data_IF_144373542918
#
_entry.id   IF_144373542918
#
_cell.length_a   1.000
_cell.length_b   1.000
_cell.length_c   1.000
_cell.angle_alpha   90.00
_cell.angle_beta   90.00
_cell.angle_gamma   90.00
#
_symmetry.space_group_name_H-M   'P 1'
#
loop_
_entity.id
_entity.type
_entity.pdbx_description
1 polymer ?
#
# COMPACT_ATOMS: atom_id res chain seq x y z
N UNK A 1 11.10 15.62 12.27
CA UNK A 1 9.74 16.21 11.93
C UNK A 1 9.65 15.61 11.10
N UNK A 2 8.85 15.34 9.78
CA UNK A 2 8.27 14.03 9.36
C UNK A 2 7.65 14.77 8.23
N UNK A 3 7.84 15.65 7.15
CA UNK A 3 6.73 16.16 6.92
C UNK A 3 6.20 15.83 5.52
N UNK A 4 5.44 14.55 5.46
CA UNK A 4 4.80 13.65 4.63
C UNK A 4 4.09 14.55 3.94
N UNK A 5 3.20 15.73 4.34
CA UNK A 5 1.76 16.80 3.46
C UNK A 5 2.30 17.03 2.42
N UNK A 6 3.71 17.96 2.89
CA UNK A 6 4.41 19.00 2.30
C UNK A 6 5.22 18.24 0.76
N UNK A 7 5.98 17.13 1.21
CA UNK A 7 6.39 16.44 -0.20
C UNK A 7 4.94 16.11 -0.95
N UNK A 8 4.17 15.36 -0.42
CA UNK A 8 2.91 14.59 -1.44
C UNK A 8 2.28 15.66 -2.31
N UNK A 9 2.02 16.86 -1.11
CA UNK A 9 1.47 17.93 -2.68
C UNK A 9 2.50 18.63 -3.60
N UNK A 10 3.75 18.72 -3.03
CA UNK A 10 5.13 19.08 -3.93
C UNK A 10 5.30 17.83 -4.96
N UNK A 11 4.91 16.37 -4.98
CA UNK A 11 5.41 15.43 -5.66
C UNK A 11 3.61 15.50 -7.02
N UNK A 12 2.58 15.39 -6.44
CA UNK A 12 1.29 15.79 -7.33
C UNK A 12 1.65 17.37 -7.68
N UNK A 13 2.34 18.35 -7.53
CA UNK A 13 2.12 19.88 -8.17
C UNK A 13 2.96 19.02 -9.33
N UNK A 14 4.32 18.47 -9.29
CA UNK A 14 5.46 18.03 -9.92
C UNK A 14 5.04 16.80 -11.23
N UNK A 15 4.14 16.29 -10.44
CA UNK A 15 3.40 14.84 -11.88
C UNK A 15 2.41 15.95 -12.26
N UNK A 16 1.38 16.64 -11.99
CA UNK A 16 0.41 17.12 -12.35
C UNK A 16 -0.27 16.98 -14.19
N UNK A 17 0.98 17.25 -14.67
CA UNK A 17 1.22 16.74 -16.68
C UNK A 17 1.12 15.60 -16.84
N UNK A 18 1.61 14.32 -16.35
CA UNK A 18 1.79 13.46 -16.23
C UNK A 18 0.83 12.36 -15.62
N UNK A 19 -0.20 12.93 -14.61
CA UNK A 19 -1.03 12.20 -14.20
C UNK A 19 -2.23 12.31 -15.16
N UNK A 20 -2.09 13.38 -16.10
CA UNK A 20 -3.56 12.86 -17.29
C UNK A 20 -3.16 12.09 -18.36
N UNK A 21 -1.58 11.80 -18.40
CA UNK A 21 -1.49 10.66 -19.25
C UNK A 21 -1.54 9.00 -18.98
N UNK A 22 -0.76 9.10 -17.71
CA UNK A 22 -0.69 7.74 -16.94
C UNK A 22 -0.94 8.02 -15.46
N UNK A 23 -1.50 7.01 -14.75
CA UNK A 23 -1.90 7.03 -13.47
C UNK A 23 -0.02 7.04 -13.01
N UNK A 24 -0.38 7.25 -11.32
CA UNK A 24 1.00 7.92 -10.50
C UNK A 24 0.17 6.97 -9.26
N UNK A 25 1.07 6.06 -8.96
CA UNK A 25 1.30 5.07 -7.65
C UNK A 25 2.20 5.86 -6.37
N UNK A 26 1.59 6.13 -5.15
CA UNK A 26 2.34 6.96 -4.65
C UNK A 26 2.76 5.06 -3.34
N UNK A 27 4.07 5.35 -3.25
CA UNK A 27 4.56 4.22 -1.97
C UNK A 27 5.35 5.16 -1.08
N UNK A 28 4.50 5.46 0.02
CA UNK A 28 4.82 6.23 0.79
C UNK A 28 5.33 5.04 1.81
N UNK A 29 6.65 4.99 2.36
CA UNK A 29 7.19 4.42 3.80
C UNK A 29 7.56 5.44 4.96
N UNK A 30 7.11 4.95 5.86
CA UNK A 30 7.37 6.00 6.72
C UNK A 30 7.30 5.29 8.36
N UNK A 31 8.04 5.64 9.42
CA UNK A 31 8.54 5.29 10.68
C UNK A 31 7.69 5.93 11.58
N UNK A 32 7.22 7.08 11.46
CA UNK A 32 6.59 7.88 12.43
C UNK A 32 5.13 8.67 11.46
N UNK A 33 4.56 9.26 12.19
CA UNK A 33 3.15 10.03 12.47
C UNK A 33 3.66 11.12 11.94
N UNK A 34 2.53 11.93 10.76
CA UNK A 34 3.15 13.13 10.29
C UNK A 34 3.39 14.12 11.06
N UNK A 35 4.42 14.83 10.83
CA UNK A 35 4.19 16.32 10.94
C UNK A 35 4.95 17.23 10.58
N UNK A 36 4.40 18.77 11.01
CA UNK A 36 5.03 19.82 10.47
C UNK A 36 6.42 19.93 10.66
N UNK A 37 6.81 20.86 10.25
CA UNK A 37 8.74 21.19 10.48
C UNK A 37 8.95 21.89 11.81
N UNK A 38 8.01 21.83 12.31
CA UNK A 38 8.29 22.09 14.18
C UNK A 38 8.05 20.71 15.11
N UNK A 39 7.53 19.52 14.46
CA UNK A 39 7.29 18.48 14.98
C UNK A 39 6.04 18.39 15.48
N UNK A 40 4.92 19.36 15.30
CA UNK A 40 3.41 19.01 15.27
C UNK A 40 2.92 18.21 14.85
N UNK A 41 2.02 17.05 15.29
CA UNK A 41 1.26 16.25 14.32
C UNK A 41 0.37 16.68 13.34
N UNK A 42 0.38 15.89 12.48
CA UNK A 42 -0.53 16.76 11.35
C UNK A 42 -1.13 15.84 10.76
N UNK A 43 -2.01 14.36 11.51
CA UNK A 43 -2.06 13.42 11.29
C UNK A 43 -3.83 13.80 10.48
N UNK A 44 -4.71 14.29 10.74
CA UNK A 44 -5.62 14.70 10.14
C UNK A 44 -5.03 15.69 8.41
N UNK A 45 -4.22 16.20 8.59
CA UNK A 45 -3.89 17.22 7.54
C UNK A 45 -3.23 16.12 5.79
N UNK A 46 -3.00 14.76 6.75
CA UNK A 46 -2.56 13.55 5.74
C UNK A 46 -3.63 12.84 5.54
N UNK A 47 -4.89 12.80 6.48
CA UNK A 47 -5.85 12.09 6.24
C UNK A 47 -6.65 13.13 4.91
N UNK A 48 -6.90 14.54 5.48
CA UNK A 48 -7.59 15.36 4.47
C UNK A 48 -7.03 15.62 3.03
N UNK A 49 -5.13 15.04 2.93
CA UNK A 49 -4.95 14.98 1.44
C UNK A 49 -5.10 13.78 1.08
N UNK A 50 -5.28 12.91 1.88
CA UNK A 50 -5.66 11.27 1.06
C UNK A 50 -6.91 11.27 0.25
N UNK A 51 -8.07 12.11 1.31
CA UNK A 51 -9.31 12.12 0.88
C UNK A 51 -9.80 13.05 -0.10
N UNK A 52 -9.10 14.39 -0.10
CA UNK A 52 -9.27 15.53 -1.16
C UNK A 52 -8.74 15.99 -1.84
N UNK A 53 -7.33 15.75 -2.07
CA UNK A 53 -6.17 16.18 -2.96
C UNK A 53 -5.80 15.07 -3.95
N UNK A 54 -5.86 14.01 -3.76
CA UNK A 54 -5.82 12.71 -4.93
C UNK A 54 -6.70 13.47 -5.94
N UNK A 55 -6.86 13.91 -7.06
CA UNK A 55 -7.45 14.08 -8.53
C UNK A 55 -7.51 13.97 -9.57
N UNK A 56 -7.41 12.87 -10.29
CA UNK A 56 -8.49 12.20 -9.72
C UNK A 56 -8.48 11.27 -8.84
N UNK A 57 -8.65 10.23 -8.04
CA UNK A 57 -8.35 9.46 -6.91
C UNK A 57 -8.08 8.29 -7.96
N UNK A 58 -8.85 7.69 -8.82
CA UNK A 58 -8.63 6.63 -9.22
C UNK A 58 -7.53 6.68 -10.16
N UNK A 59 -6.97 7.43 -10.34
CA UNK A 59 -5.41 7.69 -11.05
C UNK A 59 -4.05 7.90 -9.73
N UNK A 60 -4.23 7.96 -9.27
CA UNK A 60 -3.56 8.61 -8.20
C UNK A 60 -3.45 7.14 -6.74
N UNK A 61 -3.46 6.19 -7.03
CA UNK A 61 -3.44 5.01 -5.49
C UNK A 61 -2.00 5.57 -4.48
N UNK A 62 -2.31 4.94 -3.48
CA UNK A 62 -1.48 5.18 -2.41
C UNK A 62 -1.21 4.02 -1.79
N UNK A 63 -0.22 3.42 -1.46
CA UNK A 63 0.26 2.38 -0.29
C UNK A 63 0.71 2.90 0.65
N UNK A 64 0.56 3.17 1.69
CA UNK A 64 1.53 2.86 2.92
C UNK A 64 2.14 1.96 3.29
N UNK A 65 3.58 2.29 3.62
CA UNK A 65 4.21 0.94 4.11
C UNK A 65 5.02 1.32 5.31
N UNK A 66 4.30 0.93 7.23
CA UNK A 66 4.01 1.55 7.84
C UNK A 66 5.72 0.40 8.18
N UNK A 67 6.61 1.18 8.85
CA UNK A 67 7.77 0.83 8.92
C UNK A 67 7.56 1.58 10.67
N UNK A 68 6.67 1.08 11.66
CA UNK A 68 6.60 1.65 13.03
C UNK A 68 6.19 0.58 14.22
N UNK A 69 6.35 0.46 15.20
CA UNK A 69 5.75 -0.62 16.10
C UNK A 69 4.87 0.29 17.03
N UNK A 70 4.48 1.39 16.36
CA UNK A 70 3.54 2.46 17.60
C UNK A 70 2.08 2.09 17.02
N UNK A 71 1.52 1.27 18.04
CA UNK A 71 0.08 1.04 17.65
C UNK A 71 -0.56 2.14 17.99
N UNK A 72 -0.91 3.17 18.10
CA UNK A 72 -1.81 4.31 17.54
C UNK A 72 -1.55 4.32 16.06
N UNK A 73 -0.51 4.54 15.62
CA UNK A 73 -0.02 4.95 14.11
C UNK A 73 -0.55 3.63 13.15
N UNK A 74 -0.46 2.49 14.03
CA UNK A 74 -0.80 1.11 13.04
C UNK A 74 -2.70 0.92 13.22
N UNK A 75 -3.15 1.39 14.12
CA UNK A 75 -4.77 1.66 14.40
C UNK A 75 -5.59 2.58 13.62
N UNK A 76 -4.60 3.66 13.56
CA UNK A 76 -5.55 4.93 12.78
C UNK A 76 -5.37 4.20 11.40
N UNK A 77 -4.34 3.76 10.52
CA UNK A 77 -3.89 3.12 9.04
C UNK A 77 -5.08 2.07 8.78
N UNK A 78 -4.88 1.33 9.72
CA UNK A 78 -5.83 0.28 9.00
C UNK A 78 -7.11 0.63 9.21
N UNK A 79 -7.37 2.06 10.39
CA UNK A 79 -9.01 2.19 9.98
C UNK A 79 -8.59 2.89 8.47
N UNK A 80 -7.92 4.05 7.81
CA UNK A 80 -7.71 4.45 6.96
C UNK A 80 -7.68 3.43 5.26
N UNK A 81 -7.08 2.44 5.43
CA UNK A 81 -7.30 1.51 4.50
C UNK A 81 -8.78 1.29 4.21
N UNK A 82 -9.47 0.73 5.10
CA UNK A 82 -10.79 0.23 4.96
C UNK A 82 -11.91 1.59 4.53
N UNK A 83 -11.56 2.49 4.83
CA UNK A 83 -12.33 3.95 4.67
C UNK A 83 -12.25 4.59 3.21
N UNK A 84 -10.69 4.94 3.30
CA UNK A 84 -10.16 5.85 1.93
C UNK A 84 -9.97 4.77 0.37
N UNK A 85 -10.88 5.47 -0.40
CA UNK A 85 -10.69 4.55 -1.70
C UNK A 85 -8.90 4.95 -2.44
N UNK A 86 -8.49 3.34 -2.82
CA UNK A 86 -7.38 3.20 -3.65
C UNK A 86 -6.59 3.57 -2.52
N UNK A 87 -6.37 3.46 -1.34
CA UNK A 87 -5.74 3.19 -0.16
C UNK A 87 -5.62 1.78 -0.10
N UNK A 88 -3.94 1.42 0.26
CA UNK A 88 -3.33 0.30 0.85
C UNK A 88 -2.34 0.78 1.59
N UNK A 89 -2.85 -0.30 3.05
CA UNK A 89 -1.80 -0.09 4.09
C UNK A 89 -1.13 -1.96 4.12
N UNK A 90 0.26 -1.86 4.50
CA UNK A 90 0.69 -2.81 4.39
C UNK A 90 2.30 -2.68 5.32
N UNK A 91 1.69 -3.70 6.15
CA UNK A 91 3.54 -3.66 7.42
C UNK A 91 4.55 -4.89 6.39
N UNK A 92 5.27 -4.82 7.57
CA UNK A 92 6.73 -5.37 7.17
C UNK A 92 5.97 -6.88 6.65
N UNK A 93 7.21 -7.59 6.26
CA UNK A 93 7.00 -9.02 5.69
C UNK A 93 6.33 -10.04 6.62
N UNK A 94 7.29 -10.19 7.98
CA UNK A 94 6.57 -10.98 8.80
C UNK A 94 5.51 -10.80 9.15
N UNK A 95 5.11 -9.70 9.52
CA UNK A 95 3.39 -9.91 9.83
C UNK A 95 2.34 -10.06 9.19
N UNK A 96 3.06 -9.10 7.81
CA UNK A 96 1.91 -9.58 6.96
C UNK A 96 1.40 -11.22 6.52
N UNK A 97 2.71 -11.52 6.13
CA UNK A 97 2.78 -13.06 6.20
C UNK A 97 2.09 -13.87 7.19
N UNK A 98 1.72 -13.43 8.52
CA UNK A 98 1.48 -13.96 9.60
C UNK A 98 0.14 -13.71 9.35
N UNK A 99 -0.17 -13.25 8.75
CA UNK A 99 -1.55 -12.36 8.54
C UNK A 99 -2.59 -13.15 7.40
N UNK A 100 -1.97 -13.61 6.56
CA UNK A 100 -1.88 -14.07 5.13
C UNK A 100 -1.93 -15.25 5.48
N UNK A 101 -1.15 -16.13 6.37
CA UNK A 101 -1.34 -17.64 6.64
C UNK A 101 -2.07 -17.84 8.11
N UNK A 102 -2.76 -16.51 8.58
CA UNK A 102 -4.06 -17.02 9.52
C UNK A 102 -5.36 -16.91 8.60
N UNK A 103 -5.42 -16.28 7.63
CA UNK A 103 -6.47 -15.99 6.55
C UNK A 103 -6.48 -17.42 5.68
N UNK A 104 -5.66 -17.78 4.93
CA UNK A 104 -5.32 -18.85 3.83
C UNK A 104 -4.87 -20.31 4.48
N UNK A 105 -4.08 -20.26 5.46
CA UNK A 105 -3.69 -21.38 6.32
C UNK A 105 -2.21 -21.50 6.26
N UNK A 106 -2.08 -22.60 7.19
CA UNK A 106 -0.33 -22.50 7.09
C UNK A 106 0.44 -23.43 5.65
N UNK A 107 -0.04 -23.66 4.76
CA UNK A 107 0.62 -24.44 3.85
C UNK A 107 0.20 -23.31 2.93
N UNK A 108 0.25 -22.09 2.47
CA UNK A 108 -0.50 -21.02 1.49
C UNK A 108 0.97 -20.70 1.27
N UNK A 109 1.66 -21.06 -0.26
CA UNK A 109 3.21 -20.49 -0.93
C UNK A 109 3.21 -18.97 -0.93
N UNK A 110 2.56 -18.33 -0.15
CA UNK A 110 3.02 -16.54 0.18
C UNK A 110 4.90 -16.19 0.39
N UNK A 111 5.47 -16.02 -0.90
CA UNK A 111 6.52 -15.83 -0.29
C UNK A 111 6.66 -14.24 -0.69
N UNK A 112 8.39 -13.89 -0.57
CA UNK A 112 8.97 -12.25 -0.82
C UNK A 112 8.58 -11.57 -1.51
N UNK A 113 8.70 -12.22 -2.82
CA UNK A 113 8.28 -12.08 -3.84
C UNK A 113 6.76 -11.75 -4.18
N UNK A 114 6.32 -12.18 -3.31
CA UNK A 114 4.74 -11.93 -3.46
C UNK A 114 4.28 -11.17 -2.31
N UNK A 115 4.81 -10.85 -1.46
CA UNK A 115 4.52 -9.50 -0.74
C UNK A 115 5.04 -8.65 -1.67
N UNK A 116 6.34 -7.81 -2.19
CA UNK A 116 6.51 -6.79 -3.26
C UNK A 116 5.50 -6.59 -4.26
N UNK A 117 4.74 -7.81 -4.52
CA UNK A 117 3.66 -7.42 -5.64
C UNK A 117 2.10 -7.14 -5.11
N UNK A 118 2.19 -7.50 -3.95
CA UNK A 118 1.26 -7.19 -2.76
C UNK A 118 1.43 -5.69 -2.72
N UNK A 119 2.31 -4.78 -2.13
CA UNK A 119 2.94 -4.20 -2.07
C UNK A 119 2.82 -2.79 -3.14
N UNK A 120 2.92 -3.48 -4.27
CA UNK A 120 2.86 -2.23 -5.08
C UNK A 120 1.66 -2.27 -5.94
N UNK A 121 0.68 -3.19 -6.04
CA UNK A 121 -0.65 -3.41 -6.53
C UNK A 121 -2.04 -3.58 -5.19
N UNK A 122 -1.98 -3.69 -4.03
CA UNK A 122 -2.73 -3.35 -3.12
C UNK A 122 -3.80 -2.08 -3.16
N UNK A 123 -3.32 -1.03 -3.75
CA UNK A 123 -4.12 0.03 -3.31
C UNK A 123 -4.85 0.18 -5.12
N UNK A 124 -4.10 -0.59 -5.90
CA UNK A 124 -4.80 -0.68 -7.38
C UNK A 124 -5.75 -1.74 -7.67
N UNK A 125 -5.37 -3.28 -7.08
CA UNK A 125 -6.00 -4.16 -7.23
C UNK A 125 -6.59 -4.43 -6.31
N UNK A 126 -8.05 -4.48 -5.73
CA UNK A 126 -8.22 -5.08 -4.68
C UNK A 126 -8.04 -6.74 -4.20
N UNK A 127 -8.09 -7.55 -5.59
CA UNK A 127 -7.90 -8.83 -5.20
C UNK A 127 -6.13 -8.98 -4.29
N UNK A 128 -5.42 -8.13 -4.49
CA UNK A 128 -4.24 -8.28 -3.98
C UNK A 128 -4.12 -7.76 -2.38
N UNK A 129 -4.89 -6.50 -1.93
CA UNK A 129 -5.48 -6.04 -0.83
C UNK A 129 -6.24 -7.33 -0.12
N UNK A 130 -6.89 -7.88 -0.89
CA UNK A 130 -8.26 -9.25 0.38
C UNK A 130 -6.97 -10.38 0.66
N UNK A 131 -6.35 -10.73 -0.01
CA UNK A 131 -5.37 -11.65 0.53
C UNK A 131 -5.00 -12.06 2.01
N UNK A 132 -4.84 -11.17 2.83
CA UNK A 132 -4.99 -11.43 3.98
C UNK A 132 -6.67 -11.10 4.68
N UNK A 133 -7.52 -10.65 4.23
CA UNK A 133 -8.73 -10.65 4.67
C UNK A 133 -9.82 -11.54 4.34
N UNK A 134 -9.39 -12.26 2.79
CA UNK A 134 -10.65 -13.05 2.44
C UNK A 134 -9.57 -14.64 1.71
N UNK A 135 -10.11 -15.94 2.30
CA UNK A 135 -9.74 -16.95 1.56
C UNK A 135 -9.96 -17.00 0.24
N UNK A 136 -8.95 -17.19 -0.61
CA UNK A 136 -9.02 -17.04 -1.94
C UNK A 136 -8.66 -19.01 -2.72
N UNK A 137 -8.98 -19.54 -3.43
CA UNK A 137 -8.53 -20.18 -3.76
C UNK A 137 -7.13 -20.36 -4.08
N UNK A 138 -6.30 -21.72 -3.97
CA UNK A 138 -5.26 -21.86 -4.43
C UNK A 138 -4.93 -21.75 -6.19
N UNK A 139 -6.12 -22.07 -6.36
CA UNK A 139 -5.98 -22.41 -8.16
C UNK A 139 -5.80 -20.78 -8.97
N UNK A 140 -6.52 -19.70 -7.83
CA UNK A 140 -6.63 -18.45 -8.43
C UNK A 140 -5.22 -18.16 -7.90
N UNK A 141 -4.66 -18.18 -7.09
CA UNK A 141 -3.24 -17.53 -6.56
C UNK A 141 -2.47 -17.75 -7.45
N UNK A 142 -2.52 -19.19 -7.77
CA UNK A 142 -1.11 -19.48 -8.58
C UNK A 142 -1.32 -19.08 -10.12
N UNK A 143 -2.69 -18.90 -10.63
CA UNK A 143 -3.06 -17.90 -11.97
C UNK A 143 -2.13 -16.77 -12.15
N UNK A 144 -2.42 -15.92 -10.93
CA UNK A 144 -1.81 -14.20 -10.70
C UNK A 144 -0.32 -14.29 -11.03
N UNK A 145 0.37 -15.88 -10.65
CA UNK A 145 1.74 -15.86 -10.57
C UNK A 145 2.58 -15.39 -11.75
N UNK A 146 3.62 -14.53 -11.82
CA UNK A 146 3.94 -14.45 -13.79
C UNK A 146 4.78 -15.89 -13.78
N UNK A 147 3.94 -16.67 -14.67
CA UNK A 147 4.95 -17.97 -15.73
C UNK A 147 6.20 -17.48 -16.09
N UNK A 148 7.39 -17.71 -15.58
CA UNK A 148 8.27 -17.88 -15.62
C UNK A 148 8.54 -19.03 -16.70
N UNK A 149 8.44 -18.64 -18.53
CA UNK A 149 9.19 -19.60 -19.18
C UNK A 149 10.20 -20.12 -18.93
N UNK A 150 10.93 -20.93 -18.76
CA UNK A 150 12.57 -21.02 -18.81
C UNK A 150 12.19 -21.89 -20.70
N UNK A 151 12.74 -20.69 -21.05
CA UNK A 151 13.22 -21.13 -22.43
C UNK A 151 14.78 -21.70 -22.21
N UNK A 152 14.82 -22.75 -22.04
CA UNK A 152 16.08 -23.62 -22.23
C UNK A 152 16.25 -24.15 -23.47
N UNK A 153 16.89 -22.86 -24.26
CA UNK A 153 17.25 -23.46 -25.32
C UNK A 153 18.57 -22.86 -25.35
N UNK A 154 19.89 -23.20 -24.57
CA UNK A 154 21.35 -23.46 -25.07
C UNK A 154 21.62 -24.37 -26.12
#
# INVERSE_FOLDING_TARGET
PTPIVRVLRQVLKDKRNQIQERKLLILLATDGAPTDDFGQPKIDELRQFLLRERVPTDRIPVTIIACTDDDESILYLNNWDKAIPNLDVVDDYRNEKKEILACQGKSFPFSYGDYVVKTLMGGIDSWFDLLDEKKVSTDEYRRSEPRITTNNNF
#
